data_IF_732346535872
#
_entry.id   IF_732346535872
#
_cell.length_a   1.000
_cell.length_b   1.000
_cell.length_c   1.000
_cell.angle_alpha   90.00
_cell.angle_beta   90.00
_cell.angle_gamma   90.00
#
_symmetry.space_group_name_H-M   'P 1'
#
loop_
_entity.id
_entity.type
_entity.pdbx_description
1 polymer ?
#
# COMPACT_ATOMS: atom_id res chain seq x y z
N UNK A 1 10.35 26.23 -24.99
CA UNK A 1 9.28 25.44 -25.60
C UNK A 1 8.33 25.04 -24.49
N UNK A 2 6.88 25.34 -25.15
CA UNK A 2 5.69 24.87 -24.25
C UNK A 2 5.73 22.93 -24.27
N UNK A 3 6.45 22.59 -23.69
CA UNK A 3 6.03 20.87 -23.78
C UNK A 3 4.54 20.53 -23.10
N UNK A 4 4.04 20.10 -24.64
CA UNK A 4 3.10 19.47 -24.47
C UNK A 4 2.66 17.92 -23.88
N UNK A 5 1.70 17.27 -23.19
CA UNK A 5 2.05 15.97 -23.12
C UNK A 5 2.01 15.31 -24.36
N UNK A 6 1.47 15.42 -25.48
CA UNK A 6 1.97 14.91 -26.58
C UNK A 6 3.20 14.60 -26.97
N UNK A 7 3.76 15.89 -26.61
CA UNK A 7 5.50 16.00 -27.07
C UNK A 7 6.71 15.02 -25.91
N UNK A 8 6.03 15.09 -25.01
CA UNK A 8 6.81 14.20 -23.55
C UNK A 8 6.57 12.12 -24.01
N UNK A 9 4.96 12.06 -24.60
CA UNK A 9 4.49 11.31 -25.04
C UNK A 9 5.62 10.43 -26.52
N UNK A 10 5.47 11.10 -27.03
CA UNK A 10 6.18 10.99 -28.63
C UNK A 10 7.93 10.85 -28.68
N UNK A 11 8.94 11.53 -27.29
CA UNK A 11 9.81 12.28 -26.90
C UNK A 11 10.31 10.34 -26.16
N UNK A 12 9.53 9.90 -25.71
CA UNK A 12 9.60 8.44 -24.76
C UNK A 12 8.95 7.02 -25.73
N UNK A 13 8.49 7.34 -26.61
CA UNK A 13 8.13 6.12 -27.33
C UNK A 13 8.93 5.40 -27.32
N UNK A 14 10.11 5.15 -27.97
CA UNK A 14 11.17 4.46 -28.14
C UNK A 14 12.24 4.04 -27.18
N UNK A 15 12.59 3.16 -26.92
CA UNK A 15 13.76 2.48 -25.86
C UNK A 15 14.58 1.67 -26.78
N UNK A 16 16.30 2.06 -26.08
CA UNK A 16 17.29 1.26 -26.85
C UNK A 16 17.52 -0.09 -25.94
N UNK A 17 16.24 -1.28 -26.35
CA UNK A 17 16.05 -2.32 -25.44
C UNK A 17 16.18 -3.35 -26.77
N UNK A 18 16.30 -4.60 -26.62
CA UNK A 18 15.91 -5.50 -27.89
C UNK A 18 15.86 -6.53 -27.58
N UNK A 19 15.18 -6.74 -25.97
CA UNK A 19 14.47 -7.75 -25.31
C UNK A 19 12.93 -7.39 -25.73
N UNK A 20 12.04 -8.48 -26.24
CA UNK A 20 10.03 -7.91 -26.73
C UNK A 20 9.76 -7.65 -24.94
N UNK A 21 10.40 -8.56 -24.64
CA UNK A 21 9.23 -8.42 -22.95
C UNK A 21 9.71 -6.81 -22.43
N UNK A 22 10.38 -6.33 -22.19
CA UNK A 22 11.15 -5.17 -22.03
C UNK A 22 10.28 -4.29 -23.03
N UNK A 23 10.45 -4.29 -24.21
CA UNK A 23 9.68 -3.49 -25.20
C UNK A 23 8.57 -3.37 -24.59
N UNK A 24 7.32 -4.86 -24.74
CA UNK A 24 6.12 -5.06 -24.44
C UNK A 24 5.62 -3.71 -23.11
N UNK A 25 6.64 -4.08 -22.22
CA UNK A 25 6.09 -3.60 -20.68
C UNK A 25 6.69 -1.88 -21.02
N UNK A 26 7.52 -1.38 -21.52
CA UNK A 26 7.40 -0.40 -22.00
C UNK A 26 6.60 0.52 -22.96
N UNK A 27 6.11 -0.14 -23.71
CA UNK A 27 4.74 0.55 -24.77
C UNK A 27 3.03 0.02 -23.74
N UNK A 28 2.89 -0.55 -22.52
CA UNK A 28 2.33 -0.82 -21.73
C UNK A 28 2.24 0.55 -20.82
N UNK A 29 3.11 0.84 -20.61
CA UNK A 29 3.86 2.04 -19.20
C UNK A 29 3.57 3.29 -20.13
N UNK A 30 3.96 3.67 -21.07
CA UNK A 30 3.81 4.56 -22.01
C UNK A 30 2.26 4.49 -22.22
N UNK A 31 1.23 3.85 -22.38
CA UNK A 31 0.05 3.84 -22.99
C UNK A 31 -0.91 4.09 -21.40
N UNK A 32 -0.20 3.74 -20.56
CA UNK A 32 -0.54 4.43 -18.95
C UNK A 32 -0.69 5.30 -18.48
N UNK A 33 0.85 6.37 -18.96
CA UNK A 33 1.35 7.52 -18.82
C UNK A 33 0.46 8.57 -19.37
N UNK A 34 -0.09 7.97 -21.17
CA UNK A 34 -0.55 8.68 -21.89
C UNK A 34 -2.34 8.83 -21.57
N UNK A 35 -2.94 7.71 -20.76
CA UNK A 35 -4.03 7.91 -20.22
C UNK A 35 -4.06 8.65 -19.29
N UNK A 36 -3.20 8.61 -18.23
CA UNK A 36 -3.00 9.03 -16.91
C UNK A 36 -3.29 11.03 -17.54
N UNK A 37 -2.15 11.76 -18.54
CA UNK A 37 -2.07 12.65 -18.67
C UNK A 37 -2.69 12.88 -19.57
N UNK A 38 -3.63 12.52 -20.47
CA UNK A 38 -5.24 12.65 -21.22
C UNK A 38 -6.62 12.70 -20.44
N UNK A 39 -6.59 11.65 -19.79
CA UNK A 39 -8.24 11.09 -19.34
C UNK A 39 -8.20 11.56 -18.17
N UNK A 40 -6.98 11.74 -17.39
CA UNK A 40 -6.98 12.00 -15.63
C UNK A 40 -6.00 13.49 -15.87
N UNK A 41 -6.33 14.20 -16.53
CA UNK A 41 -5.46 15.49 -16.36
C UNK A 41 -5.98 16.55 -15.46
N UNK A 42 -6.82 16.25 -14.51
CA UNK A 42 -7.08 17.03 -13.38
C UNK A 42 -6.54 16.51 -12.36
N UNK A 43 -6.25 15.25 -12.37
CA UNK A 43 -6.16 14.28 -11.38
C UNK A 43 -4.78 14.42 -10.98
N UNK A 44 -3.94 14.20 -12.19
CA UNK A 44 -2.55 14.29 -12.45
C UNK A 44 -2.09 15.46 -12.04
N UNK A 45 -2.66 16.83 -12.37
CA UNK A 45 -2.06 18.00 -11.89
C UNK A 45 -2.39 18.22 -10.45
N UNK A 46 -3.38 17.61 -9.78
CA UNK A 46 -2.78 17.60 -8.30
C UNK A 46 -1.59 16.97 -7.36
N UNK A 47 -0.93 16.03 -8.21
CA UNK A 47 -0.22 15.34 -7.59
C UNK A 47 1.48 16.25 -8.35
N UNK A 48 1.10 16.92 -9.45
CA UNK A 48 2.31 17.53 -10.35
C UNK A 48 2.80 19.05 -9.63
N UNK A 49 1.18 19.44 -9.12
CA UNK A 49 1.87 21.03 -8.64
C UNK A 49 1.65 20.93 -7.04
N UNK A 50 2.28 20.02 -6.41
CA UNK A 50 2.89 19.63 -5.13
C UNK A 50 4.22 19.70 -5.11
N UNK A 51 4.54 20.27 -3.85
CA UNK A 51 6.33 20.83 -3.53
C UNK A 51 7.32 19.75 -3.93
N UNK A 52 7.00 18.55 -3.99
CA UNK A 52 7.40 17.48 -3.88
C UNK A 52 6.29 15.83 -4.67
N UNK A 53 7.02 15.37 -5.46
CA UNK A 53 6.32 13.97 -5.88
C UNK A 53 7.47 13.08 -5.66
N UNK A 54 6.64 12.22 -4.88
CA UNK A 54 7.67 10.72 -4.24
C UNK A 54 6.71 9.64 -4.71
N UNK A 55 7.58 8.48 -5.04
CA UNK A 55 7.53 7.19 -5.27
C UNK A 55 5.83 6.88 -4.63
N UNK A 56 5.88 7.20 -3.57
CA UNK A 56 4.10 6.69 -3.01
C UNK A 56 3.07 7.61 -3.64
N UNK A 57 3.35 9.17 -3.93
CA UNK A 57 2.89 9.89 -4.70
C UNK A 57 2.46 9.16 -6.20
N UNK A 58 3.76 8.63 -6.90
CA UNK A 58 3.73 8.01 -8.12
C UNK A 58 2.52 6.81 -7.91
N UNK A 59 2.42 5.96 -6.69
CA UNK A 59 1.66 4.49 -6.80
C UNK A 59 0.14 4.78 -6.91
N UNK A 60 0.03 6.61 -6.00
CA UNK A 60 -1.33 6.57 -5.51
C UNK A 60 -1.54 7.13 -6.42
N UNK A 61 -1.52 7.49 -7.43
CA UNK A 61 -1.37 8.29 -9.10
C UNK A 61 -2.02 7.17 -9.78
N UNK A 62 -1.04 6.70 -9.85
CA UNK A 62 -1.41 5.08 -10.67
C UNK A 62 -2.71 3.81 -10.20
N UNK A 63 -2.74 3.80 -8.73
CA UNK A 63 -4.14 3.24 -8.07
C UNK A 63 -5.05 3.65 -8.39
N UNK A 64 -5.10 5.49 -8.14
CA UNK A 64 -5.91 5.93 -9.07
C UNK A 64 -6.86 5.73 -10.28
N UNK A 65 -5.94 6.10 -10.73
CA UNK A 65 -6.11 5.80 -12.50
C UNK A 65 -6.68 4.02 -12.79
N UNK A 66 -6.06 3.25 -12.19
CA UNK A 66 -6.91 1.73 -12.69
C UNK A 66 -7.62 1.43 -12.22
N UNK A 67 -7.97 2.25 -11.09
CA UNK A 67 -9.86 2.46 -10.72
C UNK A 67 -10.82 3.71 -11.09
N UNK A 68 -10.03 4.74 -11.98
CA UNK A 68 -10.73 5.54 -12.41
C UNK A 68 -11.63 5.23 -13.76
N UNK A 69 -11.20 4.55 -14.24
CA UNK A 69 -11.88 3.84 -15.59
C UNK A 69 -12.76 2.75 -15.00
N UNK A 70 -13.59 1.97 -13.84
CA UNK A 70 -13.98 1.57 -13.51
C UNK A 70 -15.52 2.57 -12.72
N UNK A 71 -15.12 3.80 -12.68
CA UNK A 71 -16.34 4.35 -11.41
C UNK A 71 -17.07 5.50 -12.46
N UNK A 72 -18.48 5.30 -12.84
CA UNK A 72 -19.75 5.91 -13.03
C UNK A 72 -19.34 7.49 -12.49
N UNK A 73 -19.22 8.56 -13.35
CA UNK A 73 -19.18 9.44 -13.48
C UNK A 73 -19.41 10.23 -11.58
N UNK A 74 -18.78 11.07 -10.74
CA UNK A 74 -18.75 12.00 -10.12
C UNK A 74 -17.59 13.10 -10.41
N UNK A 75 -17.80 14.69 -10.65
CA UNK A 75 -16.56 15.61 -10.54
C UNK A 75 -17.30 16.59 -9.63
N UNK A 76 -15.84 16.33 -8.45
CA UNK A 76 -16.11 17.73 -7.29
C UNK A 76 -16.18 17.27 -6.16
N UNK A 77 -15.34 17.68 -5.33
CA UNK A 77 -14.96 18.29 -3.60
C UNK A 77 -13.54 18.21 -3.51
N UNK A 78 -12.63 19.18 -3.99
CA UNK A 78 -11.98 20.11 -3.24
C UNK A 78 -12.63 20.50 -1.44
N UNK A 79 -11.42 19.82 -0.56
CA UNK A 79 -11.39 20.18 0.69
C UNK A 79 -10.09 20.37 1.23
N UNK A 80 -9.30 21.44 0.79
CA UNK A 80 -8.23 21.63 1.68
C UNK A 80 -8.28 21.98 3.25
N UNK A 81 -6.80 21.07 3.86
CA UNK A 81 -7.09 21.22 5.42
C UNK A 81 -7.72 20.18 6.50
N UNK A 82 -7.51 18.83 6.00
CA UNK A 82 -7.28 18.09 7.28
C UNK A 82 -5.42 17.40 7.36
N UNK A 83 -5.26 17.62 8.25
CA UNK A 83 -3.83 16.98 8.42
C UNK A 83 -4.45 14.91 7.78
N UNK A 84 -3.80 14.60 6.39
CA UNK A 84 -4.11 13.81 6.27
C UNK A 84 -4.23 12.66 7.49
N UNK A 85 -5.71 12.10 8.11
CA UNK A 85 -6.18 11.39 8.99
C UNK A 85 -5.43 10.14 8.39
N UNK A 86 -4.64 9.01 9.08
CA UNK A 86 -3.67 8.07 9.65
C UNK A 86 -5.04 7.09 9.26
N UNK A 87 -5.20 6.38 8.05
CA UNK A 87 -6.12 5.31 8.06
C UNK A 87 -5.51 3.98 6.81
N UNK A 88 -6.13 3.12 7.11
CA UNK A 88 -5.63 1.82 6.57
C UNK A 88 -7.03 1.90 5.67
N UNK A 89 -7.99 2.57 5.08
CA UNK A 89 -9.05 2.79 4.05
C UNK A 89 -9.88 1.37 4.55
N UNK A 90 -9.68 0.87 5.50
CA UNK A 90 -10.35 -0.51 6.42
C UNK A 90 -11.69 -0.60 6.47
N UNK A 91 -12.59 -1.45 6.10
CA UNK A 91 -13.60 -0.89 6.63
C UNK A 91 -14.28 -2.94 7.13
N UNK A 92 -13.23 -3.51 8.17
CA UNK A 92 -13.21 -4.98 8.65
C UNK A 92 -14.74 -5.52 9.19
N UNK A 93 -15.14 -6.45 8.62
CA UNK A 93 -16.62 -7.04 9.59
C UNK A 93 -15.90 -8.03 10.59
N UNK A 94 -16.66 -8.05 11.92
CA UNK A 94 -16.58 -8.59 13.05
C UNK A 94 -15.65 -10.00 12.79
N UNK A 95 -16.21 -10.70 12.00
CA UNK A 95 -15.56 -12.00 11.94
C UNK A 95 -14.00 -11.86 10.91
N UNK A 96 -14.35 -11.15 9.88
CA UNK A 96 -12.57 -10.54 9.41
C UNK A 96 -12.02 -10.27 10.68
N UNK A 97 -12.02 -9.53 11.30
CA UNK A 97 -11.25 -9.15 12.54
C UNK A 97 -10.87 -10.15 13.62
N UNK A 98 -12.33 -11.06 13.86
CA UNK A 98 -11.54 -12.37 14.28
C UNK A 98 -10.80 -13.19 13.52
N UNK A 99 -10.63 -13.25 12.18
CA UNK A 99 -9.68 -13.37 11.21
C UNK A 99 -8.53 -13.21 11.21
N UNK A 100 -8.49 -11.66 11.35
CA UNK A 100 -6.72 -11.46 11.49
C UNK A 100 -6.31 -11.50 13.05
N UNK A 101 -6.36 -11.77 14.12
CA UNK A 101 -6.60 -12.22 15.64
C UNK A 101 -5.68 -13.30 15.48
N UNK A 102 -7.38 -14.35 14.48
CA UNK A 102 -6.52 -15.38 14.77
C UNK A 102 -5.19 -16.06 13.66
N UNK A 103 -4.83 -15.20 12.86
CA UNK A 103 -3.45 -14.98 11.79
C UNK A 103 -2.40 -14.81 12.26
N UNK A 104 -2.63 -14.00 13.22
CA UNK A 104 -1.64 -12.98 13.97
C UNK A 104 -1.23 -13.75 15.10
N UNK A 105 -1.93 -14.14 15.67
CA UNK A 105 -2.12 -15.91 16.67
C UNK A 105 -0.64 -16.63 16.25
N UNK A 106 -1.70 -17.44 15.51
CA UNK A 106 -1.10 -18.50 14.63
C UNK A 106 0.25 -18.79 14.15
N UNK A 107 0.40 -17.34 13.56
CA UNK A 107 1.87 -17.08 13.21
C UNK A 107 2.57 -16.14 13.79
N UNK A 108 2.77 -15.75 15.19
CA UNK A 108 3.24 -15.14 16.35
C UNK A 108 3.90 -14.18 15.58
N UNK A 109 2.85 -13.09 15.41
CA UNK A 109 3.56 -11.93 14.33
C UNK A 109 3.61 -11.00 15.70
N UNK A 110 3.21 -10.85 16.73
CA UNK A 110 3.47 -9.84 18.14
C UNK A 110 4.13 -10.17 19.02
N UNK A 111 4.32 -9.55 20.36
CA UNK A 111 5.24 -9.92 21.15
C UNK A 111 4.42 -10.10 22.41
N UNK A 112 2.96 -9.94 22.38
CA UNK A 112 1.80 -10.31 23.04
C UNK A 112 1.29 -11.69 23.86
N UNK A 113 0.85 -11.99 24.82
CA UNK A 113 0.83 -13.31 25.24
C UNK A 113 -0.70 -13.39 24.99
N UNK A 114 -1.34 -12.86 24.85
CA UNK A 114 -3.19 -13.12 24.12
C UNK A 114 -3.50 -11.65 23.20
N UNK A 115 -3.54 -12.12 22.09
CA UNK A 115 -3.77 -10.77 21.30
C UNK A 115 -5.44 -10.61 21.01
N UNK A 116 -5.79 -9.82 21.42
CA UNK A 116 -7.62 -9.32 21.12
C UNK A 116 -7.61 -8.45 19.82
N UNK A 117 -8.99 -8.89 19.80
CA UNK A 117 -9.75 -8.06 18.93
C UNK A 117 -9.70 -6.98 19.38
N UNK A 118 -9.72 -6.08 20.10
CA UNK A 118 -9.63 -4.97 20.31
C UNK A 118 -8.07 -4.08 20.34
N UNK A 119 -6.82 -4.97 20.54
CA UNK A 119 -5.57 -4.90 19.98
C UNK A 119 -5.54 -4.50 18.61
N UNK A 120 -6.22 -5.28 17.53
CA UNK A 120 -6.13 -5.32 16.14
C UNK A 120 -7.24 -3.94 15.36
N UNK A 121 -8.02 -3.56 16.25
CA UNK A 121 -8.82 -2.96 15.97
C UNK A 121 -8.61 -1.26 16.24
N UNK A 122 -7.65 -1.54 17.42
CA UNK A 122 -6.66 0.31 17.87
C UNK A 122 -5.68 0.33 16.97
N UNK A 123 -5.61 -0.99 16.41
CA UNK A 123 -4.21 -0.90 14.95
C UNK A 123 -5.14 -0.21 13.84
N UNK A 124 -5.69 -0.68 13.53
CA UNK A 124 -6.57 -0.43 12.35
C UNK A 124 -7.47 0.76 11.98
N UNK A 125 -7.60 1.33 13.60
CA UNK A 125 -8.47 2.60 13.82
C UNK A 125 -7.49 3.18 13.92
N UNK A 126 -6.11 3.14 13.47
CA UNK A 126 -5.43 4.18 13.89
C UNK A 126 -5.21 4.87 14.84
N UNK A 127 -5.46 4.40 16.23
CA UNK A 127 -5.84 4.72 17.67
C UNK A 127 -4.83 5.86 18.04
N UNK A 128 -4.27 6.74 18.65
CA UNK A 128 -3.66 7.62 19.32
C UNK A 128 -3.16 6.77 20.51
N UNK A 129 -1.88 6.64 20.52
CA UNK A 129 -1.05 6.34 21.83
C UNK A 129 -1.60 4.83 21.71
N UNK A 130 -1.37 4.15 20.70
CA UNK A 130 -1.35 3.20 20.77
C UNK A 130 -0.03 2.30 20.13
N UNK A 131 0.82 1.19 20.11
CA UNK A 131 1.57 0.56 19.67
C UNK A 131 1.75 -0.63 20.39
N UNK A 132 2.11 -1.74 19.37
CA UNK A 132 2.61 -3.30 19.68
C UNK A 132 4.10 -3.53 19.53
N UNK A 133 4.11 -4.48 20.30
CA UNK A 133 5.58 -4.96 19.86
C UNK A 133 5.51 -6.15 18.88
N UNK A 134 6.26 -5.88 17.77
CA UNK A 134 6.00 -7.14 16.78
C UNK A 134 7.74 -8.28 17.20
N UNK A 135 7.23 -9.08 17.15
CA UNK A 135 7.98 -10.69 17.30
C UNK A 135 8.54 -10.73 15.98
N UNK A 136 7.80 -10.17 14.55
CA UNK A 136 8.80 -10.71 13.54
C UNK A 136 8.22 -10.15 12.21
N UNK A 137 9.26 -8.69 11.71
CA UNK A 137 8.14 -7.76 10.76
C UNK A 137 8.26 -8.63 9.57
N UNK A 138 8.83 -9.39 9.32
CA UNK A 138 8.87 -10.09 7.57
C UNK A 138 7.04 -10.49 8.09
N UNK A 139 6.74 -11.36 8.70
CA UNK A 139 5.65 -11.75 8.85
C UNK A 139 4.49 -10.89 9.01
N UNK A 140 4.58 -10.08 9.88
CA UNK A 140 3.80 -8.58 9.91
C UNK A 140 3.84 -7.71 8.22
N UNK A 141 5.20 -7.62 7.31
CA UNK A 141 4.66 -7.02 6.28
C UNK A 141 4.32 -7.84 5.13
N UNK A 142 4.47 -9.45 5.41
CA UNK A 142 3.83 -10.41 4.39
C UNK A 142 1.91 -10.07 4.98
N UNK A 143 1.65 -9.73 6.19
CA UNK A 143 0.02 -10.04 6.78
C UNK A 143 -0.21 -9.00 5.83
N UNK A 144 0.07 -7.87 6.08
CA UNK A 144 -0.20 -5.83 5.38
C UNK A 144 -0.37 -6.17 3.31
N UNK A 145 0.87 -7.06 2.98
CA UNK A 145 0.96 -7.03 1.61
C UNK A 145 -0.23 -7.71 1.41
N UNK A 146 -0.45 -8.95 2.19
CA UNK A 146 -1.77 -9.96 1.49
C UNK A 146 -2.97 -9.36 1.70
N UNK A 147 -3.28 -8.13 3.20
CA UNK A 147 -4.75 -7.51 3.18
C UNK A 147 -4.44 -6.59 1.66
N UNK A 148 -3.57 -6.35 1.76
CA UNK A 148 -3.60 -4.92 0.11
C UNK A 148 -3.82 -5.87 -0.69
N UNK A 149 -3.35 -7.02 -0.93
CA UNK A 149 -3.71 -7.72 -2.33
C UNK A 149 -4.79 -8.52 -2.23
N UNK A 150 -5.79 -8.23 -1.15
CA UNK A 150 -7.09 -8.88 -0.98
C UNK A 150 -8.08 -7.52 -1.59
N UNK A 151 -7.40 -6.56 -1.32
CA UNK A 151 -8.05 -4.80 -1.12
C UNK A 151 -8.78 -4.96 0.06
N UNK A 152 -8.43 -5.22 0.94
CA UNK A 152 -9.40 -5.23 2.17
C UNK A 152 -8.53 -3.83 3.00
N UNK A 153 -7.19 -3.45 2.42
CA UNK A 153 -6.04 -2.26 3.25
C UNK A 153 -5.82 -1.61 2.21
N UNK A 154 -5.77 0.47 2.11
CA UNK A 154 -5.30 0.54 1.20
C UNK A 154 -3.59 0.94 0.96
N UNK A 155 -2.49 0.95 -0.38
CA UNK A 155 -1.51 1.19 -0.47
C UNK A 155 -0.49 1.80 0.34
N UNK A 156 -0.75 2.98 1.33
CA UNK A 156 -0.15 3.37 2.55
C UNK A 156 0.20 2.81 3.58
N UNK A 157 -0.13 1.55 3.74
CA UNK A 157 0.03 1.21 4.97
C UNK A 157 1.18 1.04 5.63
N UNK A 158 2.30 1.21 4.97
CA UNK A 158 3.26 1.02 5.66
C UNK A 158 3.89 2.98 5.99
N UNK A 159 3.71 3.06 5.36
CA UNK A 159 3.55 5.12 5.80
C UNK A 159 2.88 5.65 7.04
N UNK A 160 1.22 4.83 7.16
CA UNK A 160 -0.04 4.85 8.44
C UNK A 160 1.62 3.58 9.50
N UNK A 161 1.74 2.40 9.28
CA UNK A 161 2.36 1.90 10.51
C UNK A 161 3.56 3.30 10.86
N UNK A 162 4.58 3.85 9.99
CA UNK A 162 5.51 4.33 10.58
C UNK A 162 4.83 5.62 11.08
N UNK A 163 4.46 6.42 10.45
CA UNK A 163 3.63 8.02 10.96
C UNK A 163 2.97 8.32 12.61
N UNK A 164 2.35 6.88 12.13
CA UNK A 164 1.36 6.55 13.37
C UNK A 164 2.35 5.85 14.56
N UNK A 165 3.53 5.37 14.50
CA UNK A 165 4.11 4.34 15.00
C UNK A 165 3.94 3.26 16.10
N UNK A 166 2.83 2.54 15.16
CA UNK A 166 1.99 1.36 15.70
C UNK A 166 2.72 0.26 16.30
N UNK A 167 4.21 0.17 15.64
CA UNK A 167 4.73 -1.12 15.05
C UNK A 167 6.05 -0.75 16.61
N UNK A 168 6.09 -1.81 17.32
CA UNK A 168 7.50 -1.68 18.53
C UNK A 168 8.41 -2.52 17.88
N UNK A 169 9.99 -2.51 17.31
CA UNK A 169 10.64 -3.53 17.11
C UNK A 169 11.11 -4.90 18.83
N UNK A 170 10.93 -5.83 18.62
CA UNK A 170 11.59 -6.76 19.44
C UNK A 170 12.67 -6.54 20.61
N UNK A 171 13.55 -5.86 20.11
CA UNK A 171 15.13 -5.81 20.39
C UNK A 171 15.38 -4.42 20.79
N UNK A 172 14.95 -3.65 19.99
CA UNK A 172 14.94 -2.39 20.54
C UNK A 172 13.65 -1.52 20.88
N UNK A 173 13.72 -0.95 21.62
CA UNK A 173 12.69 0.09 22.02
C UNK A 173 12.51 0.98 21.19
N UNK A 174 12.75 0.82 19.35
CA UNK A 174 12.51 1.71 18.92
C UNK A 174 11.13 1.01 18.31
N UNK A 175 10.96 2.33 17.31
CA UNK A 175 9.76 1.67 16.08
C UNK A 175 10.05 1.11 14.72
N UNK A 176 9.57 0.38 13.91
CA UNK A 176 9.58 -0.16 12.74
C UNK A 176 9.01 0.78 12.09
N UNK A 177 10.72 1.27 10.89
CA UNK A 177 10.03 2.29 9.83
C UNK A 177 9.16 1.43 8.65
N UNK A 178 8.58 2.18 7.94
CA UNK A 178 8.75 1.86 6.67
C UNK A 178 9.18 1.25 5.95
N UNK A 179 10.46 1.75 5.62
CA UNK A 179 11.76 1.21 5.01
C UNK A 179 12.52 -0.04 5.76
N UNK A 180 12.40 -0.23 7.22
CA UNK A 180 12.40 -1.31 7.60
C UNK A 180 10.86 -2.69 7.46
N UNK A 181 9.79 -2.13 6.83
CA UNK A 181 8.74 -3.22 5.87
C UNK A 181 8.53 -3.33 4.96
N UNK A 182 9.14 -2.91 4.17
CA UNK A 182 9.57 -2.47 2.71
C UNK A 182 11.24 -3.35 2.12
N UNK A 183 12.01 -3.26 3.38
CA UNK A 183 13.25 -4.31 2.96
C UNK A 183 12.40 -5.56 3.72
N UNK A 184 12.06 -5.64 4.76
CA UNK A 184 11.32 -7.29 5.50
C UNK A 184 10.44 -7.76 4.04
N UNK A 185 9.74 -6.87 3.35
CA UNK A 185 8.43 -7.06 2.09
C UNK A 185 9.93 -7.64 1.02
N UNK A 186 10.44 -7.08 0.93
CA UNK A 186 11.31 -7.34 -0.54
C UNK A 186 11.79 -8.82 0.20
N UNK A 187 12.63 -8.70 1.06
CA UNK A 187 13.29 -10.44 1.10
C UNK A 187 11.86 -11.52 1.64
N UNK A 188 10.36 -11.10 1.57
CA UNK A 188 9.75 -11.92 1.70
C UNK A 188 9.57 -12.38 0.28
N UNK A 189 9.65 -11.55 -0.68
CA UNK A 189 9.18 -12.03 -1.66
C UNK A 189 10.17 -12.58 -2.70
N UNK A 190 11.64 -12.60 -1.99
CA UNK A 190 12.63 -13.51 -2.49
C UNK A 190 12.84 -14.51 -1.82
N UNK A 191 12.91 -15.09 -0.81
CA UNK A 191 12.09 -16.01 0.01
C UNK A 191 11.56 -16.73 0.36
N UNK A 192 10.85 -17.53 -0.29
CA UNK A 192 9.42 -17.62 -0.20
C UNK A 192 9.70 -18.64 1.03
N UNK A 193 8.84 -18.60 1.65
CA UNK A 193 8.86 -19.54 3.14
C UNK A 193 7.00 -19.90 3.28
N UNK A 194 7.14 -21.10 4.12
CA UNK A 194 6.07 -21.93 3.94
C UNK A 194 5.16 -21.37 5.51
N UNK A 195 5.75 -20.13 6.40
CA UNK A 195 4.81 -19.42 7.22
C UNK A 195 4.23 -18.30 6.21
N UNK A 196 4.87 -17.62 5.20
CA UNK A 196 4.86 -16.60 4.93
C UNK A 196 3.52 -16.98 3.20
N UNK A 197 3.60 -17.82 2.91
CA UNK A 197 2.43 -18.43 2.35
C UNK A 197 1.17 -18.90 3.24
N UNK A 198 1.37 -19.28 4.54
CA UNK A 198 -0.04 -19.78 5.10
C UNK A 198 -0.25 -18.33 6.05
N UNK A 199 0.60 -17.56 5.62
CA UNK A 199 0.08 -15.85 6.68
C UNK A 199 -1.18 -15.21 5.40
N UNK A 200 -0.65 -15.57 3.69
CA UNK A 200 -1.17 -15.05 2.36
C UNK A 200 -2.79 -15.85 2.42
N UNK A 201 -2.42 -17.54 2.32
CA UNK A 201 -3.42 -18.25 2.24
C UNK A 201 -4.88 -17.97 3.82
N UNK A 202 -4.30 -17.54 4.50
CA UNK A 202 -5.21 -17.46 6.03
C UNK A 202 -5.70 -15.87 5.46
N UNK A 203 -5.70 -14.94 5.28
CA UNK A 203 -5.65 -13.70 4.49
C UNK A 203 -6.57 -13.66 3.31
N UNK A 204 -6.19 -14.95 2.69
CA UNK A 204 -7.44 -14.92 1.21
C UNK A 204 -8.65 -15.35 1.75
N UNK A 205 -8.74 -16.62 2.91
CA UNK A 205 -9.72 -16.76 3.56
C UNK A 205 -10.58 -16.03 4.41
N UNK A 206 -10.30 -14.48 4.30
CA UNK A 206 -10.95 -13.73 4.79
C UNK A 206 -12.29 -13.19 4.33
N UNK A 207 -12.47 -13.58 2.50
CA UNK A 207 -13.26 -13.23 2.05
C UNK A 207 -14.49 -13.81 3.28
N UNK A 208 -16.07 -12.68 2.76
CA UNK A 208 -17.31 -12.79 2.80
C UNK A 208 -17.55 -14.65 2.26
#
# INVERSE_FOLDING_TARGET
>A
MTVTWMTFVNSHRYINCNDAVCRNCHEMNIHIVKGLLHDCASLVKKFFTADTFTFEDCMRLKWKYDFYESSPGNPGADNPTRIPTLSFGCNFSREQMKGIVACATAFHLFCVSTLCVEDMEALFSCREDFSIRVNNVRHVAVMFDALLENRLIEPYWQSVLDKGRFLVSKDSRSYVSASSLSTALSIARIKKTAVANGIRKAIAGLKE
#
